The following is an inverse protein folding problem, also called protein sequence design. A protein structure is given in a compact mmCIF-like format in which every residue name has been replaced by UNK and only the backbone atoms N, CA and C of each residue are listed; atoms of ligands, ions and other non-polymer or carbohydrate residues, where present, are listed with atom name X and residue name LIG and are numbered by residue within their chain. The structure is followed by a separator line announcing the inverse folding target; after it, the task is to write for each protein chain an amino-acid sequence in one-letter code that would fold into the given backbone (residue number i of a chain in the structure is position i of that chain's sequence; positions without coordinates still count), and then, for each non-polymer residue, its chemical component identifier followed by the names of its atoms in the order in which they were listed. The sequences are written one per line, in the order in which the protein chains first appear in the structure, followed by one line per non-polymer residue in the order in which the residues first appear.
data_IF_520697184298
#
_entry.id   IF_520697184298
#
_cell.length_a   1.000
_cell.length_b   1.000
_cell.length_c   1.000
_cell.angle_alpha   90.00
_cell.angle_beta   90.00
_cell.angle_gamma   90.00
#
_symmetry.space_group_name_H-M   'P 1'
#
loop_
_entity.id
_entity.type
_entity.pdbx_description
1 polymer ?
#
# COMPACT_ATOMS: atom_id res chain seq x y z
N UNK A 1 -8.08 -18.48 6.22
CA UNK A 1 -7.74 -16.93 5.90
C UNK A 1 -6.72 -16.66 4.79
N UNK A 2 -7.69 -15.53 4.41
CA UNK A 2 -6.79 -14.97 3.32
C UNK A 2 -5.45 -14.69 3.23
N UNK A 3 -4.31 -14.52 2.50
CA UNK A 3 -3.45 -14.37 2.60
C UNK A 3 -3.51 -12.97 1.28
N UNK A 4 -2.63 -11.94 2.09
CA UNK A 4 -2.14 -10.61 1.36
C UNK A 4 -1.73 -11.30 0.01
N UNK A 5 -1.91 -10.19 -0.96
CA UNK A 5 -0.46 -10.22 -2.23
C UNK A 5 0.79 -10.08 -2.14
N UNK A 6 1.25 -9.34 -1.43
CA UNK A 6 2.20 -9.17 -0.53
C UNK A 6 2.24 -8.25 0.87
N UNK A 7 3.26 -8.49 1.25
CA UNK A 7 2.79 -8.25 2.74
C UNK A 7 4.95 -8.09 3.90
N UNK A 8 4.54 -7.27 4.28
CA UNK A 8 6.09 -7.27 5.45
C UNK A 8 5.24 -7.50 6.52
N UNK A 9 6.80 -8.63 6.96
CA UNK A 9 5.98 -9.39 8.36
C UNK A 9 7.23 -9.53 8.96
N UNK A 10 7.58 -9.04 10.41
CA UNK A 10 8.58 -9.56 10.96
C UNK A 10 8.10 -10.53 12.00
N UNK A 11 9.22 -11.79 11.60
CA UNK A 11 9.07 -13.24 12.20
C UNK A 11 8.06 -13.53 13.49
N UNK A 12 8.22 -12.44 14.86
CA UNK A 12 7.60 -12.72 15.41
C UNK A 12 5.88 -12.47 15.87
N UNK A 13 5.19 -11.92 15.40
CA UNK A 13 4.05 -11.48 15.17
C UNK A 13 2.58 -12.20 14.50
N UNK A 14 3.03 -13.27 13.98
CA UNK A 14 1.93 -13.80 13.02
C UNK A 14 0.82 -13.48 12.18
N UNK A 15 0.71 -12.26 12.42
CA UNK A 15 0.22 -11.35 10.90
C UNK A 15 1.14 -10.57 10.35
N UNK A 16 0.98 -9.73 9.27
CA UNK A 16 1.57 -8.52 8.52
C UNK A 16 2.00 -7.27 9.73
N UNK A 17 2.97 -6.52 9.24
CA UNK A 17 2.81 -5.31 9.57
C UNK A 17 2.21 -4.08 8.38
N UNK A 18 2.40 -4.48 7.31
CA UNK A 18 1.89 -3.79 5.91
C UNK A 18 1.29 -4.76 4.91
N UNK A 19 0.31 -4.78 4.58
CA UNK A 19 0.04 -5.61 3.33
C UNK A 19 -0.06 -4.48 2.07
N UNK A 20 0.08 -5.34 1.01
CA UNK A 20 -0.27 -4.65 -0.26
C UNK A 20 -1.51 -5.88 -0.97
N UNK A 21 -2.37 -5.26 -1.47
CA UNK A 21 -3.51 -5.65 -2.04
C UNK A 21 -3.42 -5.23 -3.52
N UNK A 22 -3.83 -6.06 -4.41
CA UNK A 22 -4.06 -5.49 -5.85
C UNK A 22 -4.80 -6.03 -6.91
N UNK A 23 -5.83 -4.91 -7.65
CA UNK A 23 -7.35 -5.90 -8.24
C UNK A 23 -7.31 -5.02 -9.52
N UNK A 24 -8.17 -4.86 -9.99
CA UNK A 24 -9.15 -4.24 -11.01
C UNK A 24 -10.45 -3.33 -10.64
N UNK A 25 -10.72 -2.88 -11.34
CA UNK A 25 -11.36 -1.85 -10.88
C UNK A 25 -13.09 -2.71 -10.25
N UNK A 26 -13.12 -3.74 -11.03
CA UNK A 26 -14.44 -4.51 -10.62
C UNK A 26 -14.36 -5.54 -9.13
N UNK A 27 -13.09 -5.64 -8.66
CA UNK A 27 -12.63 -5.62 -7.43
C UNK A 27 -12.50 -4.62 -6.32
N UNK A 28 -12.92 -3.65 -6.40
CA UNK A 28 -12.95 -2.31 -5.86
C UNK A 28 -13.05 -2.51 -4.59
N UNK A 29 -14.25 -2.94 -4.58
CA UNK A 29 -15.09 -3.01 -2.77
C UNK A 29 -14.66 -4.08 -2.00
N UNK A 30 -14.48 -5.47 -2.74
CA UNK A 30 -13.51 -6.32 -2.25
C UNK A 30 -12.02 -5.80 -1.88
N UNK A 31 -11.47 -5.02 -2.36
CA UNK A 31 -10.40 -4.45 -2.01
C UNK A 31 -10.16 -3.49 -0.85
N UNK A 32 -11.46 -2.66 -0.73
CA UNK A 32 -12.14 -1.71 0.63
C UNK A 32 -12.46 -2.98 1.56
N UNK A 33 -13.40 -4.01 1.31
CA UNK A 33 -13.58 -4.98 2.49
C UNK A 33 -12.05 -5.48 3.03
N UNK A 34 -11.25 -6.00 2.15
CA UNK A 34 -10.13 -6.75 2.73
C UNK A 34 -9.46 -5.61 3.55
N UNK A 35 -9.02 -4.57 3.02
CA UNK A 35 -8.49 -3.22 3.65
C UNK A 35 -8.92 -3.18 5.59
N UNK A 36 -10.36 -3.15 5.65
CA UNK A 36 -10.82 -2.94 6.26
C UNK A 36 -10.58 -4.21 7.71
N UNK A 37 -10.82 -5.44 6.71
CA UNK A 37 -10.60 -6.93 7.53
C UNK A 37 -8.48 -7.08 7.87
N UNK A 38 -8.16 -6.24 6.87
CA UNK A 38 -6.43 -6.26 7.83
C UNK A 38 -6.62 -4.76 8.82
N UNK A 39 -7.03 -3.75 8.67
CA UNK A 39 -6.54 -2.64 9.70
C UNK A 39 -7.75 -2.86 11.30
N UNK A 40 -8.70 -3.63 10.94
CA UNK A 40 -10.02 -3.53 11.96
C UNK A 40 -9.87 -5.42 12.89
N UNK A 41 -9.70 -6.29 11.61
CA UNK A 41 -9.69 -7.57 12.14
C UNK A 41 -8.18 -7.85 12.60
N UNK A 42 -7.45 -7.37 11.99
CA UNK A 42 -5.73 -7.61 12.85
C UNK A 42 -5.39 -7.37 14.17
N UNK A 43 -6.78 -6.49 14.66
CA UNK A 43 -6.44 -6.17 16.02
C UNK A 43 -5.24 -5.14 16.37
N UNK A 44 -4.90 -4.41 15.37
CA UNK A 44 -3.81 -3.61 15.08
C UNK A 44 -2.20 -4.06 14.87
N UNK A 45 -2.14 -5.62 15.28
CA UNK A 45 -0.85 -5.85 14.89
C UNK A 45 -0.42 -5.17 12.68
N UNK A 46 -1.60 -5.29 11.82
CA UNK A 46 -1.37 -4.42 10.46
C UNK A 46 -1.59 -3.26 11.04
N UNK A 47 -0.61 -2.41 10.50
CA UNK A 47 -0.11 -0.66 10.77
C UNK A 47 -0.69 0.03 9.44
N UNK A 48 -0.45 -0.77 7.95
CA UNK A 48 -0.75 0.28 7.11
C UNK A 48 -1.35 -1.22 5.94
N UNK A 49 -2.30 -0.66 5.08
CA UNK A 49 -2.46 -1.53 3.84
C UNK A 49 -2.44 -0.76 2.80
N UNK A 50 -1.63 -1.19 1.63
CA UNK A 50 -1.54 -0.34 0.48
C UNK A 50 -2.19 -0.77 -0.61
N UNK A 51 -3.51 0.01 -0.97
CA UNK A 51 -4.45 -1.00 -2.14
C UNK A 51 -3.72 -0.16 -3.54
N UNK A 52 -3.09 -1.17 -4.41
CA UNK A 52 -3.65 -0.70 -5.71
C UNK A 52 -3.84 -0.96 -6.99
N UNK A 53 -4.80 -0.36 -7.59
CA UNK A 53 -6.15 -0.23 -7.96
C UNK A 53 -5.86 0.04 -9.99
N UNK A 54 -5.65 -1.35 -10.27
CA UNK A 54 -5.10 -1.42 -11.64
C UNK A 54 -6.19 -1.10 -12.59
N UNK A 55 -5.96 -0.20 -13.60
CA UNK A 55 -7.02 0.11 -14.56
C UNK A 55 -6.64 0.03 -16.00
N UNK A 56 -7.04 -0.64 -16.89
CA UNK A 56 -6.92 -1.12 -18.29
C UNK A 56 -7.10 0.58 -19.13
N UNK A 57 -6.24 0.68 -20.02
CA UNK A 57 -6.49 1.67 -21.32
C UNK A 57 -6.46 0.66 -22.81
N UNK A 58 -7.64 0.32 -23.03
CA UNK A 58 -8.13 -0.40 -24.31
C UNK A 58 -7.72 -0.07 -25.29
N UNK A 59 -7.93 1.34 -25.65
CA UNK A 59 -7.40 2.44 -26.57
C UNK A 59 -6.03 2.26 -26.97
N UNK A 60 -5.17 2.62 -25.57
CA UNK A 60 -3.52 2.39 -25.87
C UNK A 60 -2.74 1.42 -25.29
N UNK A 61 -3.60 0.08 -25.63
CA UNK A 61 -3.25 -1.20 -24.96
C UNK A 61 -2.70 -1.09 -23.72
N UNK A 62 -2.55 -0.53 -22.64
CA UNK A 62 -1.96 0.31 -21.48
C UNK A 62 -2.35 -0.28 -20.34
N UNK A 63 -1.66 -0.93 -19.29
CA UNK A 63 -2.57 -0.29 -18.04
C UNK A 63 -1.62 0.29 -17.05
N UNK A 64 -2.52 1.03 -16.35
CA UNK A 64 -2.42 2.45 -15.41
C UNK A 64 -2.80 1.67 -14.27
N UNK A 65 -2.25 2.75 -13.12
CA UNK A 65 -2.96 2.81 -11.76
C UNK A 65 -2.76 3.34 -10.69
N UNK A 66 -3.73 3.61 -9.54
CA UNK A 66 -4.11 4.51 -8.12
C UNK A 66 -3.47 3.72 -6.78
N UNK A 67 -2.57 4.06 -6.20
CA UNK A 67 -2.58 3.97 -5.05
C UNK A 67 -3.22 4.69 -3.97
N UNK A 68 -3.51 3.65 -3.14
CA UNK A 68 -4.25 4.22 -1.96
C UNK A 68 -3.39 3.68 -0.25
N UNK A 69 -3.39 4.72 0.35
CA UNK A 69 -2.47 4.24 1.61
C UNK A 69 -3.63 4.33 3.31
N UNK A 70 -3.97 3.29 3.49
CA UNK A 70 -4.72 3.37 4.41
C UNK A 70 -4.00 3.25 5.87
N UNK A 71 -4.05 3.70 7.08
CA UNK A 71 -4.12 3.44 8.30
C UNK A 71 -4.89 3.78 8.94
N UNK A 72 -4.60 3.33 10.65
CA UNK A 72 -5.34 3.67 11.45
C UNK A 72 -5.71 5.26 11.65
N UNK A 73 -5.04 5.91 11.15
CA UNK A 73 -4.67 7.64 12.03
C UNK A 73 -5.03 8.26 10.63
N UNK A 74 -4.49 7.61 8.90
CA UNK A 74 -4.70 8.18 8.08
C UNK A 74 -5.25 7.77 6.50
N UNK A 75 -5.86 8.21 5.81
CA UNK A 75 -6.22 7.71 4.73
C UNK A 75 -5.69 8.70 3.37
N UNK A 76 -4.94 8.11 2.59
CA UNK A 76 -4.46 9.11 1.65
C UNK A 76 -4.29 8.39 0.42
N UNK A 77 -4.98 8.52 -0.77
CA UNK A 77 -5.27 8.63 -2.22
C UNK A 77 -3.85 9.05 -2.68
N UNK A 78 -3.34 8.18 -3.68
CA UNK A 78 -2.77 8.79 -4.78
C UNK A 78 -3.30 8.53 -6.33
N UNK A 79 -4.16 9.26 -6.98
CA UNK A 79 -4.32 9.47 -8.13
C UNK A 79 -3.00 9.85 -9.52
N UNK A 80 -3.48 8.49 -10.29
CA UNK A 80 -2.41 8.89 -11.54
C UNK A 80 -2.43 10.86 -12.23
N UNK A 81 -1.33 11.06 -12.24
CA UNK A 81 -1.08 12.70 -12.22
C UNK A 81 -2.01 13.03 -13.52
N UNK A 82 -2.40 14.18 -13.72
CA UNK A 82 -2.44 14.62 -15.40
C UNK A 82 -0.90 15.29 -15.96
N UNK A 83 -0.75 14.92 -17.45
CA UNK A 83 0.86 15.25 -17.84
C UNK A 83 2.09 15.25 -16.99
N UNK A 84 2.80 16.74 -16.67
CA UNK A 84 4.33 16.18 -15.89
C UNK A 84 3.97 16.28 -14.42
N UNK A 85 2.75 15.71 -14.01
CA UNK A 85 2.02 15.78 -12.39
C UNK A 85 3.65 15.25 -11.25
N UNK A 86 3.66 15.89 -10.49
CA UNK A 86 4.44 15.95 -9.36
C UNK A 86 4.83 14.71 -8.79
N UNK A 87 5.84 14.24 -8.80
CA UNK A 87 6.28 13.10 -7.41
C UNK A 87 5.32 12.80 -6.33
N UNK A 88 4.75 11.96 -6.69
CA UNK A 88 4.11 11.39 -5.31
C UNK A 88 4.61 10.44 -4.75
N UNK A 89 5.11 10.35 -3.79
CA UNK A 89 5.82 9.26 -2.96
C UNK A 89 4.83 8.85 -1.44
N UNK A 90 4.21 7.44 -1.44
CA UNK A 90 3.76 6.90 -0.92
C UNK A 90 4.71 6.85 1.14
N UNK A 91 4.45 6.84 1.80
CA UNK A 91 5.28 7.21 3.29
C UNK A 91 4.69 6.29 4.04
N UNK A 92 6.09 5.34 4.69
CA UNK A 92 5.98 4.44 5.57
C UNK A 92 6.78 4.77 6.80
N UNK A 93 6.71 4.65 7.80
CA UNK A 93 7.58 5.15 9.33
C UNK A 93 8.12 3.73 9.19
N UNK A 94 8.67 3.90 10.16
CA UNK A 94 9.69 2.71 10.92
C UNK A 94 8.82 2.18 11.91
N UNK A 95 8.43 2.86 12.54
CA UNK A 95 7.38 2.03 13.80
C UNK A 95 6.18 1.12 12.96
N UNK A 96 5.91 1.91 11.62
CA UNK A 96 4.79 1.03 10.66
C UNK A 96 5.24 -0.15 10.59
N UNK A 97 6.65 -0.20 9.92
CA UNK A 97 7.35 -1.88 9.53
C UNK A 97 7.62 -2.40 10.62
N UNK A 98 8.41 -1.69 11.92
CA UNK A 98 9.22 -2.88 12.49
C UNK A 98 8.70 -2.94 14.19
N UNK A 99 7.75 -1.84 14.10
CA UNK A 99 6.74 -1.54 16.00
C UNK A 99 7.94 -1.55 16.48
N UNK A 100 7.96 -1.73 17.66
CA UNK A 100 8.89 -2.26 18.52
C UNK A 100 10.59 -2.60 18.61
N UNK A 101 10.85 -3.35 17.59
CA UNK A 101 11.56 -3.67 17.40
C UNK A 101 12.89 -3.41 16.29
N UNK A 102 12.95 -1.98 16.99
CA UNK A 102 13.43 -0.90 16.56
C UNK A 102 15.17 -0.94 16.64
N UNK A 103 16.03 -0.83 15.93
CA UNK A 103 17.73 -0.63 16.25
C UNK A 103 18.11 0.60 17.38
N UNK A 104 18.37 0.34 18.56
CA UNK A 104 19.31 1.65 19.21
C UNK A 104 19.53 2.80 18.64
N UNK A 105 19.34 3.72 18.44
CA UNK A 105 19.12 5.45 18.13
C UNK A 105 19.28 5.51 16.71
N UNK A 106 17.77 4.41 16.20
CA UNK A 106 17.08 4.72 15.54
C UNK A 106 15.58 5.94 15.59
N UNK A 107 15.34 6.79 14.78
CA UNK A 107 13.80 6.92 14.91
C UNK A 107 13.02 6.41 14.31
N UNK A 108 11.28 5.96 15.63
CA UNK A 108 10.68 5.69 15.06
C UNK A 108 9.65 6.19 13.98
N UNK A 109 9.77 7.83 13.89
CA UNK A 109 9.14 8.54 12.71
C UNK A 109 9.99 8.73 11.40
N UNK A 110 11.91 7.77 11.47
CA UNK A 110 11.92 7.58 10.45
C UNK A 110 11.40 7.36 9.04
N UNK A 111 10.97 8.05 7.83
CA UNK A 111 10.47 8.21 7.07
C UNK A 111 11.15 6.89 5.64
N UNK A 112 10.59 5.94 5.47
CA UNK A 112 10.51 5.26 3.89
C UNK A 112 9.49 5.49 3.35
N UNK A 113 10.07 6.05 2.17
CA UNK A 113 9.54 6.75 1.14
C UNK A 113 9.49 5.75 0.05
N UNK A 114 8.53 5.29 -0.73
CA UNK A 114 8.12 4.44 -1.75
C UNK A 114 7.94 5.58 -2.96
N UNK A 115 8.72 5.48 -3.91
CA UNK A 115 8.28 6.09 -5.55
C UNK A 115 7.29 5.64 -6.12
N UNK A 116 6.13 5.96 -5.93
CA UNK A 116 5.44 5.17 -6.62
C UNK A 116 5.36 5.46 -8.45
N UNK A 117 6.23 6.27 -8.80
CA UNK A 117 6.12 6.83 -10.15
C UNK A 117 6.43 4.98 -11.08
N UNK A 118 7.61 4.43 -10.52
CA UNK A 118 7.50 3.30 -10.65
C UNK A 118 6.68 2.16 -11.31
N UNK A 119 5.21 2.48 -10.65
CA UNK A 119 4.07 1.72 -10.45
C UNK A 119 3.57 2.05 -12.11
N UNK A 120 4.21 3.29 -12.17
CA UNK A 120 2.86 3.94 -12.86
C UNK A 120 3.81 3.97 -14.58
N UNK A 121 5.28 3.11 -14.65
CA UNK A 121 5.49 2.99 -15.92
C UNK A 121 4.53 2.05 -16.61
N UNK A 122 4.11 2.97 -17.50
CA UNK A 122 3.41 1.72 -18.62
C UNK A 122 3.50 0.54 -18.99
N UNK A 123 3.41 -0.40 -18.10
CA UNK A 123 3.69 -1.48 -19.35
C UNK A 123 2.53 -1.47 -20.98
N UNK A 124 3.08 -1.84 -22.17
CA UNK A 124 2.17 -2.12 -23.33
C UNK A 124 2.00 -3.87 -23.11
N UNK A 125 1.18 -4.04 -23.64
CA UNK A 125 0.95 -5.49 -23.58
C UNK A 125 0.98 -5.85 -25.55
#
# INVERSE_FOLDING_TARGET
MKAPDISIQLSTSGLPRVTFECGFPESHDILQDDMIDWLMGGGGAVQAVVLVKWKPCQTTMTVRGDVELYTRDTNEVFPVPEGLGERQVLRLNRQMLFGGDVAPGRGEGDVFGLDIQVLRTVQRF
#
